data_IF_515034509385
#
_entry.id   IF_515034509385
#
_cell.length_a   1.000
_cell.length_b   1.000
_cell.length_c   1.000
_cell.angle_alpha   90.00
_cell.angle_beta   90.00
_cell.angle_gamma   90.00
#
_symmetry.space_group_name_H-M   'P 1'
#
loop_
_entity.id
_entity.type
_entity.pdbx_description
1 polymer ?
#
# COMPACT_ATOMS: atom_id res chain seq x y z
N UNK A 1 -1.12 8.68 -15.05
CA UNK A 1 -2.09 8.79 -16.26
C UNK A 1 -1.84 7.35 -15.89
N UNK A 2 -3.02 6.93 -16.75
CA UNK A 2 -3.85 5.07 -16.59
C UNK A 2 -3.39 4.51 -18.17
N UNK A 3 -2.54 3.11 -17.89
CA UNK A 3 -2.44 2.85 -19.54
C UNK A 3 -3.19 1.70 -19.72
N UNK A 4 -3.71 1.11 -20.46
CA UNK A 4 -4.44 -0.28 -20.97
C UNK A 4 -3.11 -0.72 -21.75
N UNK A 5 -2.95 -1.93 -21.56
CA UNK A 5 -2.04 -2.73 -22.31
C UNK A 5 -3.24 -3.97 -22.70
N UNK A 6 -3.38 -4.30 -24.20
CA UNK A 6 -4.37 -5.49 -24.15
C UNK A 6 -3.42 -6.81 -25.08
N UNK A 7 -3.29 -7.59 -24.81
CA UNK A 7 -3.04 -8.73 -25.37
C UNK A 7 -3.83 -10.01 -26.33
N UNK A 8 -2.83 -10.87 -26.68
CA UNK A 8 -3.67 -11.58 -27.34
C UNK A 8 -3.84 -13.15 -27.12
N UNK A 9 -4.78 -13.63 -26.51
CA UNK A 9 -4.92 -15.19 -25.56
C UNK A 9 -4.56 -16.31 -26.49
N UNK A 10 -4.24 -15.97 -27.58
CA UNK A 10 -3.19 -17.24 -28.29
C UNK A 10 -2.52 -16.90 -28.61
N UNK A 11 -1.31 -16.10 -28.20
CA UNK A 11 -0.47 -15.99 -28.74
C UNK A 11 0.33 -15.57 -27.58
N UNK A 12 1.22 -16.14 -27.26
CA UNK A 12 2.31 -16.16 -26.26
C UNK A 12 3.56 -14.80 -26.25
N UNK A 13 3.26 -14.18 -27.04
CA UNK A 13 3.68 -12.82 -26.89
C UNK A 13 3.71 -12.20 -25.65
N UNK A 14 5.04 -11.52 -25.64
CA UNK A 14 5.41 -10.25 -24.42
C UNK A 14 5.06 -8.77 -24.96
N UNK A 15 4.31 -8.96 -26.31
CA UNK A 15 4.07 -7.12 -26.75
C UNK A 15 2.58 -7.34 -26.77
N UNK A 16 2.01 -6.09 -26.69
CA UNK A 16 0.58 -6.10 -26.49
C UNK A 16 0.04 -5.60 -28.07
N UNK A 17 -0.98 -5.95 -28.47
CA UNK A 17 -1.95 -6.00 -29.41
C UNK A 17 -2.29 -4.51 -30.03
N UNK A 18 -2.86 -4.19 -28.42
CA UNK A 18 -3.43 -2.70 -28.75
C UNK A 18 -2.77 -1.84 -27.28
N UNK A 19 -2.57 -0.69 -27.19
CA UNK A 19 -2.10 0.19 -25.75
C UNK A 19 -3.15 1.58 -25.76
N UNK A 20 -3.27 1.81 -25.38
CA UNK A 20 -4.30 3.54 -25.17
C UNK A 20 -4.18 3.69 -23.22
N UNK A 21 -4.08 4.95 -23.33
CA UNK A 21 -3.76 6.23 -22.40
C UNK A 21 -4.98 6.95 -21.95
N UNK A 22 -5.06 7.09 -20.52
CA UNK A 22 -5.60 8.44 -20.43
C UNK A 22 -5.08 9.23 -19.13
N UNK A 23 -5.10 10.46 -19.09
CA UNK A 23 -4.10 11.34 -18.04
C UNK A 23 -5.33 11.35 -16.98
N UNK A 24 -4.84 11.49 -15.78
CA UNK A 24 -5.27 11.47 -14.71
C UNK A 24 -4.67 12.45 -13.52
N UNK A 25 -5.47 12.73 -12.82
CA UNK A 25 -5.02 13.61 -11.32
C UNK A 25 -5.69 13.14 -10.22
N UNK A 26 -5.31 12.48 -9.59
CA UNK A 26 -5.32 12.23 -8.05
C UNK A 26 -5.27 13.57 -6.74
N UNK A 27 -6.96 13.30 -6.22
CA UNK A 27 -7.25 14.57 -5.49
C UNK A 27 -7.41 13.63 -4.07
N UNK A 28 -7.16 14.26 -2.73
CA UNK A 28 -7.68 13.87 -1.45
C UNK A 28 -9.05 14.21 -1.13
N UNK A 29 -10.03 13.25 -0.80
CA UNK A 29 -11.15 14.09 -0.34
C UNK A 29 -11.94 14.56 -1.88
N UNK A 30 -12.94 15.42 -2.05
CA UNK A 30 -13.62 16.27 -2.53
C UNK A 30 -12.78 16.90 -3.95
N UNK A 31 -11.72 16.71 -3.74
CA UNK A 31 -10.63 17.99 -4.03
C UNK A 31 -10.83 18.11 -5.36
N UNK A 32 -11.44 16.85 -6.31
CA UNK A 32 -11.18 16.98 -7.68
C UNK A 32 -12.88 18.12 -8.26
N UNK A 33 -14.01 17.66 -7.54
CA UNK A 33 -15.26 18.08 -7.60
C UNK A 33 -15.05 19.93 -7.61
N UNK A 34 -14.10 20.42 -6.11
CA UNK A 34 -13.57 21.31 -5.70
C UNK A 34 -12.92 21.91 -6.75
N UNK A 35 -12.04 21.44 -7.81
CA UNK A 35 -10.70 21.22 -8.47
C UNK A 35 -12.22 22.31 -9.61
N UNK A 36 -12.64 21.17 -10.46
CA UNK A 36 -13.96 21.20 -11.33
C UNK A 36 -15.04 22.74 -11.19
N UNK A 37 -15.63 22.80 -9.83
CA UNK A 37 -16.23 23.89 -9.40
C UNK A 37 -15.45 25.04 -9.65
N UNK A 38 -14.08 25.59 -9.22
CA UNK A 38 -13.47 26.25 -9.23
C UNK A 38 -12.90 27.17 -11.13
N UNK A 39 -13.14 25.86 -11.61
CA UNK A 39 -12.41 26.49 -12.70
C UNK A 39 -13.25 26.61 -13.68
N UNK A 40 -14.75 26.38 -13.27
CA UNK A 40 -15.59 26.65 -13.40
C UNK A 40 -16.35 28.14 -13.47
N UNK A 41 -15.85 28.31 -12.14
CA UNK A 41 -16.24 30.11 -11.22
C UNK A 41 -15.59 30.87 -12.12
N UNK A 42 -13.99 30.29 -12.46
CA UNK A 42 -13.04 30.86 -13.30
C UNK A 42 -13.49 31.43 -14.90
N UNK A 43 -13.93 30.36 -15.28
CA UNK A 43 -14.02 30.91 -16.73
C UNK A 43 -15.35 31.92 -17.13
N UNK A 44 -16.59 31.47 -16.03
CA UNK A 44 -17.38 32.37 -16.20
C UNK A 44 -17.38 33.76 -15.78
N UNK A 45 -16.32 33.62 -14.78
CA UNK A 45 -15.86 35.67 -15.08
C UNK A 45 -15.44 35.81 -15.92
N UNK A 46 -14.53 35.35 -16.76
CA UNK A 46 -13.83 35.53 -17.87
C UNK A 46 -14.82 35.91 -19.24
N UNK A 47 -15.98 35.04 -19.22
CA UNK A 47 -17.00 35.73 -20.58
C UNK A 47 -17.84 37.27 -20.16
N UNK A 48 -17.64 37.88 -19.19
CA UNK A 48 -18.27 39.05 -18.83
C UNK A 48 -18.24 40.23 -20.34
N UNK A 49 -17.88 40.07 -20.98
CA UNK A 49 -16.77 40.82 -22.08
C UNK A 49 -17.44 39.55 -23.71
N UNK A 50 -18.75 40.32 -24.16
CA UNK A 50 -19.32 39.96 -25.54
C UNK A 50 -18.73 38.63 -26.13
N UNK A 51 -19.42 37.81 -26.84
CA UNK A 51 -19.81 37.19 -27.58
C UNK A 51 -20.41 35.52 -27.71
N UNK A 52 -21.66 35.33 -27.82
CA UNK A 52 -22.10 34.18 -27.27
C UNK A 52 -21.90 33.52 -28.34
N UNK A 53 -20.22 32.85 -28.39
CA UNK A 53 -20.32 31.29 -28.79
C UNK A 53 -20.75 30.39 -27.84
N UNK A 54 -21.82 29.81 -28.77
CA UNK A 54 -22.40 28.59 -28.29
C UNK A 54 -21.34 27.23 -28.38
N UNK A 55 -20.59 27.02 -27.29
CA UNK A 55 -20.46 25.88 -26.90
C UNK A 55 -20.51 25.84 -25.25
N UNK A 56 -21.56 25.31 -25.54
CA UNK A 56 -22.32 24.59 -23.56
C UNK A 56 -21.29 23.41 -23.92
N UNK A 57 -20.21 22.89 -22.51
CA UNK A 57 -19.67 22.09 -22.48
C UNK A 57 -20.64 21.18 -22.53
N UNK A 58 -21.28 19.80 -23.24
CA UNK A 58 -22.08 18.68 -23.37
C UNK A 58 -21.84 18.18 -22.14
N UNK A 59 -22.79 18.54 -20.78
CA UNK A 59 -22.75 17.92 -20.08
C UNK A 59 -23.36 16.04 -20.04
N UNK A 60 -23.62 15.71 -20.92
CA UNK A 60 -24.40 14.60 -21.15
C UNK A 60 -23.17 13.15 -21.34
N UNK A 61 -22.04 13.58 -20.74
CA UNK A 61 -20.97 12.23 -21.19
C UNK A 61 -19.97 12.52 -20.46
N UNK A 62 -20.32 12.04 -18.75
CA UNK A 62 -19.02 11.43 -17.56
C UNK A 62 -18.10 10.45 -18.44
N UNK A 63 -17.88 10.34 -19.66
CA UNK A 63 -17.00 9.24 -20.12
C UNK A 63 -15.84 10.00 -20.71
N UNK A 64 -15.01 9.69 -20.27
CA UNK A 64 -13.59 9.92 -21.05
C UNK A 64 -12.97 8.38 -21.48
N UNK A 65 -12.65 9.25 -23.31
CA UNK A 65 -12.55 7.90 -24.11
C UNK A 65 -10.69 7.98 -24.10
N UNK A 66 -10.12 6.64 -23.67
CA UNK A 66 -8.72 6.13 -23.85
C UNK A 66 -8.10 6.55 -25.04
N UNK A 67 -6.90 7.26 -25.39
CA UNK A 67 -6.28 7.59 -26.25
C UNK A 67 -5.06 6.72 -27.12
N UNK A 68 -5.43 5.96 -28.16
CA UNK A 68 -4.82 5.14 -28.65
C UNK A 68 -3.07 5.49 -28.58
N UNK A 69 -1.94 4.20 -28.08
CA UNK A 69 -0.40 5.01 -28.74
C UNK A 69 -0.15 3.55 -29.42
N UNK A 70 0.71 4.82 -30.32
CA UNK A 70 1.07 3.86 -31.48
C UNK A 70 2.35 2.54 -31.00
N UNK A 71 3.28 3.29 -29.90
CA UNK A 71 4.20 2.49 -29.45
C UNK A 71 3.43 1.23 -28.56
N UNK A 72 4.42 -0.33 -29.04
CA UNK A 72 4.03 -1.16 -28.37
C UNK A 72 4.84 -1.86 -27.83
N UNK A 73 5.84 -1.42 -28.12
CA UNK A 73 7.56 -1.65 -28.05
C UNK A 73 8.18 -1.39 -26.18
N UNK A 74 8.02 0.11 -25.96
CA UNK A 74 8.15 0.47 -24.86
C UNK A 74 7.24 -0.71 -23.76
N UNK A 75 8.32 -0.53 -22.78
CA UNK A 75 7.34 -1.52 -21.12
C UNK A 75 7.00 -0.81 -20.31
N UNK A 76 5.65 -1.09 -19.56
CA UNK A 76 5.58 -0.25 -17.94
C UNK A 76 6.52 -0.31 -17.19
N UNK A 77 6.74 0.80 -16.59
CA UNK A 77 7.18 0.52 -15.21
C UNK A 77 6.35 -0.52 -14.16
N UNK A 78 6.67 -1.42 -14.16
CA UNK A 78 5.91 -1.72 -12.45
C UNK A 78 6.63 -2.05 -11.32
N UNK A 79 6.21 -1.02 -10.54
CA UNK A 79 6.45 -1.04 -9.19
C UNK A 79 6.08 -2.75 -8.97
N UNK A 80 7.07 -3.45 -8.04
CA UNK A 80 6.58 -4.55 -7.41
C UNK A 80 7.75 -4.24 -6.04
N UNK A 81 7.08 -3.81 -5.06
CA UNK A 81 7.83 -3.86 -4.09
C UNK A 81 8.13 -5.30 -3.37
N UNK A 82 8.96 -5.34 -2.94
CA UNK A 82 10.16 -6.78 -2.40
C UNK A 82 11.05 -6.87 -3.39
N UNK A 83 11.27 -6.56 -4.69
CA UNK A 83 12.11 -6.86 -5.49
C UNK A 83 13.55 -5.46 -5.22
N UNK A 84 14.52 -5.58 -4.88
CA UNK A 84 15.51 -4.83 -4.87
C UNK A 84 16.18 -4.62 -6.28
N UNK A 85 15.96 -3.47 -6.62
CA UNK A 85 16.32 -2.74 -7.85
C UNK A 85 17.71 -2.77 -8.11
N UNK A 86 18.13 -4.44 -8.09
CA UNK A 86 19.64 -4.76 -8.69
C UNK A 86 19.52 -5.42 -10.22
N UNK A 87 18.50 -6.36 -10.79
CA UNK A 87 18.42 -6.71 -11.75
C UNK A 87 17.44 -7.00 -12.45
N UNK A 88 16.19 -6.22 -12.55
CA UNK A 88 15.36 -6.36 -13.43
C UNK A 88 15.52 -5.73 -14.96
N UNK A 89 16.56 -4.70 -14.92
CA UNK A 89 16.60 -4.11 -16.06
C UNK A 89 16.88 -4.81 -17.10
N UNK A 90 17.08 -6.17 -17.34
CA UNK A 90 17.36 -6.67 -18.25
C UNK A 90 16.80 -7.97 -18.12
N UNK A 91 15.34 -8.32 -18.66
CA UNK A 91 14.81 -9.20 -19.46
C UNK A 91 14.65 -8.61 -20.41
N UNK A 92 15.42 -8.04 -21.80
CA UNK A 92 14.99 -8.17 -22.85
C UNK A 92 15.75 -9.51 -23.67
N UNK A 93 15.04 -10.09 -24.50
CA UNK A 93 16.02 -11.74 -24.90
C UNK A 93 17.65 -11.25 -26.07
N UNK A 94 18.23 -11.63 -25.52
CA UNK A 94 19.19 -12.64 -26.75
C UNK A 94 19.64 -13.93 -25.93
N UNK A 95 19.26 -15.11 -27.15
CA UNK A 95 19.65 -15.66 -28.46
C UNK A 95 20.66 -15.88 -28.41
N UNK A 96 21.44 -16.98 -28.70
CA UNK A 96 23.04 -18.15 -29.06
C UNK A 96 23.80 -16.55 -29.46
N UNK A 97 24.85 -16.38 -29.25
CA UNK A 97 26.30 -16.60 -30.03
C UNK A 97 27.19 -16.60 -29.03
N UNK A 98 28.23 -17.08 -29.71
CA UNK A 98 29.70 -17.74 -29.21
C UNK A 98 30.26 -16.53 -29.70
N UNK A 99 31.63 -16.45 -28.36
CA UNK A 99 32.98 -15.71 -28.45
C UNK A 99 33.20 -14.43 -27.98
N UNK A 100 33.82 -14.97 -27.11
CA UNK A 100 35.22 -13.94 -26.74
C UNK A 100 35.18 -12.44 -26.91
N UNK A 101 35.90 -11.92 -25.46
CA UNK A 101 36.91 -10.55 -25.31
C UNK A 101 36.12 -9.15 -25.23
N UNK A 102 36.18 -8.58 -24.29
CA UNK A 102 36.83 -7.41 -24.13
C UNK A 102 36.77 -6.50 -22.81
N UNK A 103 37.40 -6.43 -21.74
CA UNK A 103 37.69 -5.75 -20.73
C UNK A 103 37.22 -4.16 -20.93
N UNK A 104 36.89 -3.65 -20.05
CA UNK A 104 37.15 -2.30 -19.73
C UNK A 104 36.81 -2.18 -18.12
N UNK A 105 38.38 -2.08 -17.49
CA UNK A 105 38.47 -1.74 -15.70
C UNK A 105 38.06 -0.19 -15.15
N UNK A 106 37.73 -0.35 -14.42
CA UNK A 106 38.05 0.79 -13.39
C UNK A 106 37.83 -0.63 -12.17
N UNK A 107 38.62 -0.41 -11.61
CA UNK A 107 39.75 -0.64 -9.97
C UNK A 107 39.28 0.41 -9.13
N UNK A 108 38.54 -0.19 -7.92
CA UNK A 108 38.77 0.79 -7.08
C UNK A 108 39.53 -0.41 -5.92
N UNK A 109 40.96 -0.34 -5.63
CA UNK A 109 41.55 -1.10 -4.67
C UNK A 109 41.21 -0.83 -2.86
N UNK A 110 41.32 -1.80 -2.31
CA UNK A 110 42.20 -2.43 -1.62
C UNK A 110 41.45 -3.30 -0.70
N UNK A 111 41.36 -5.06 0.27
CA UNK A 111 42.52 -5.52 0.61
C UNK A 111 42.44 -7.61 0.55
N UNK A 112 42.58 -8.41 -0.15
CA UNK A 112 42.41 -9.54 0.75
C UNK A 112 43.63 -10.24 1.58
N UNK A 113 42.90 -10.74 3.18
CA UNK A 113 43.95 -11.76 3.55
C UNK A 113 42.53 -12.33 4.72
N UNK A 114 42.04 -13.57 4.17
CA UNK A 114 42.66 -14.78 5.00
C UNK A 114 41.70 -15.55 5.91
N UNK A 115 41.21 -16.28 6.10
CA UNK A 115 40.95 -17.26 7.77
C UNK A 115 38.83 -17.02 7.74
N UNK A 116 39.11 -18.62 7.76
CA UNK A 116 37.98 -19.12 8.41
C UNK A 116 36.82 -20.07 8.27
N UNK A 117 36.66 -21.13 8.47
CA UNK A 117 35.08 -22.04 8.29
C UNK A 117 34.40 -21.75 9.16
N UNK A 118 33.55 -21.47 8.78
CA UNK A 118 32.27 -21.05 9.70
C UNK A 118 30.66 -21.46 8.98
N UNK A 119 30.10 -22.14 9.01
CA UNK A 119 29.23 -22.74 8.33
C UNK A 119 28.22 -21.69 8.55
N UNK A 120 27.82 -21.01 7.13
CA UNK A 120 26.52 -19.97 7.26
C UNK A 120 25.35 -20.52 7.60
N UNK A 121 24.47 -19.75 8.82
CA UNK A 121 23.61 -19.95 9.47
C UNK A 121 22.25 -20.25 7.97
N UNK A 122 22.07 -21.67 8.02
CA UNK A 122 20.94 -21.67 7.09
C UNK A 122 19.89 -20.66 7.00
N UNK A 123 20.08 -20.40 6.07
CA UNK A 123 18.69 -19.27 5.75
C UNK A 123 17.41 -19.99 5.83
N UNK A 124 16.85 -19.62 7.04
CA UNK A 124 15.43 -19.84 6.93
C UNK A 124 14.91 -19.38 5.78
N UNK A 125 13.88 -19.87 5.02
CA UNK A 125 12.69 -19.51 4.23
C UNK A 125 12.11 -18.28 5.02
N UNK A 126 12.60 -16.80 4.51
CA UNK A 126 11.97 -16.15 4.87
C UNK A 126 10.45 -15.97 4.65
N UNK A 127 9.37 -16.53 4.85
CA UNK A 127 8.15 -16.46 5.26
C UNK A 127 7.57 -15.08 4.57
N UNK A 128 6.55 -15.70 3.20
CA UNK A 128 5.57 -14.52 3.05
C UNK A 128 5.24 -13.16 4.11
N UNK A 129 5.67 -12.27 3.25
CA UNK A 129 5.20 -11.10 4.17
C UNK A 129 4.37 -11.01 5.24
N UNK A 130 4.65 -10.82 6.63
CA UNK A 130 3.72 -10.72 7.55
C UNK A 130 3.20 -9.39 7.67
N UNK A 131 1.70 -8.75 7.00
CA UNK A 131 1.36 -7.81 7.46
C UNK A 131 1.47 -7.35 8.99
N UNK A 132 2.41 -6.77 9.20
CA UNK A 132 2.37 -6.13 10.60
C UNK A 132 1.71 -4.64 11.10
N UNK A 133 0.99 -4.61 11.88
CA UNK A 133 0.27 -3.93 11.83
C UNK A 133 0.82 -2.93 13.46
N UNK A 134 1.07 -1.39 13.42
CA UNK A 134 1.31 -0.86 15.12
C UNK A 134 -0.10 -0.25 14.71
N UNK A 135 -0.50 -0.29 16.58
CA UNK A 135 -1.44 0.53 16.98
C UNK A 135 -1.17 1.71 18.07
N UNK A 136 -1.89 2.99 18.36
CA UNK A 136 -1.25 3.28 19.12
C UNK A 136 -2.16 3.45 20.68
N UNK A 137 -2.66 3.04 21.58
CA UNK A 137 -3.46 2.81 22.42
C UNK A 137 -2.90 3.98 23.75
N UNK A 138 -3.41 4.11 24.73
CA UNK A 138 -3.81 4.85 26.07
C UNK A 138 -5.05 4.45 26.84
N UNK A 139 -4.64 4.63 28.28
CA UNK A 139 -5.91 4.81 29.14
C UNK A 139 -6.90 6.07 28.67
N UNK A 140 -7.84 6.21 29.15
CA UNK A 140 -8.39 7.47 29.13
C UNK A 140 -7.81 8.47 29.77
N UNK A 141 -7.10 7.99 31.19
CA UNK A 141 -6.51 9.08 32.46
C UNK A 141 -5.30 9.10 31.57
N UNK A 142 -4.49 8.39 30.69
CA UNK A 142 -3.15 8.98 30.53
C UNK A 142 -3.29 9.56 29.15
N UNK A 143 -2.01 10.51 29.39
CA UNK A 143 -1.56 11.14 27.96
C UNK A 143 -0.92 10.80 26.98
N UNK A 144 -0.36 10.02 26.99
CA UNK A 144 0.81 9.49 25.90
C UNK A 144 0.48 7.96 25.72
N UNK A 145 0.86 7.51 24.36
CA UNK A 145 0.14 6.64 23.57
C UNK A 145 1.42 5.38 23.61
N UNK A 146 0.87 3.83 23.99
CA UNK A 146 1.87 2.87 23.79
C UNK A 146 1.91 2.66 22.51
N UNK A 147 2.76 1.95 21.74
CA UNK A 147 2.63 1.33 21.07
C UNK A 147 2.39 -0.02 20.97
N UNK A 148 1.17 -0.99 20.04
CA UNK A 148 1.16 -2.44 19.94
C UNK A 148 1.67 -2.57 18.90
N UNK A 149 2.68 -3.45 18.46
CA UNK A 149 3.47 -4.05 17.41
C UNK A 149 2.29 -5.27 16.95
N UNK A 150 1.72 -5.63 16.33
CA UNK A 150 0.73 -6.80 16.11
C UNK A 150 1.83 -7.37 15.01
N UNK A 151 2.40 -8.68 15.33
CA UNK A 151 3.13 -9.63 14.67
C UNK A 151 2.59 -9.70 12.81
N UNK A 152 0.90 -10.28 13.36
CA UNK A 152 -0.01 -10.76 12.81
C UNK A 152 -1.45 -9.54 12.53
N UNK A 153 -1.98 -9.53 11.94
CA UNK A 153 -3.49 -9.04 11.88
C UNK A 153 -4.39 -9.64 12.14
N UNK A 154 -4.59 -10.54 13.38
CA UNK A 154 -5.32 -11.42 14.15
C UNK A 154 -5.77 -11.31 15.27
N UNK A 155 -7.00 -11.44 15.65
CA UNK A 155 -7.09 -11.61 17.56
C UNK A 155 -6.31 -12.00 18.15
N UNK A 156 -5.34 -12.89 17.57
CA UNK A 156 -4.66 -13.81 18.33
C UNK A 156 -3.41 -12.98 18.46
N UNK A 157 -2.86 -12.32 17.36
CA UNK A 157 -1.62 -11.21 17.27
C UNK A 157 -2.10 -10.00 18.32
N UNK A 158 -3.81 -9.21 18.21
CA UNK A 158 -3.65 -8.26 19.09
C UNK A 158 -3.62 -8.94 21.03
N UNK A 159 -4.22 -10.03 21.17
CA UNK A 159 -3.88 -10.23 22.16
C UNK A 159 -2.74 -10.27 22.52
N UNK A 160 -1.67 -11.32 22.28
CA UNK A 160 -0.49 -11.19 22.19
C UNK A 160 0.57 -10.11 22.50
N UNK A 161 0.16 -9.09 21.53
CA UNK A 161 0.66 -7.31 21.55
C UNK A 161 0.43 -7.06 22.95
N UNK A 162 -0.67 -7.04 23.11
CA UNK A 162 -1.61 -6.08 24.35
C UNK A 162 -0.80 -7.38 26.23
N UNK A 163 -0.84 -8.51 25.44
CA UNK A 163 0.43 -9.65 26.53
C UNK A 163 1.26 -9.22 26.88
N UNK A 164 2.02 -8.47 25.84
CA UNK A 164 3.43 -8.66 26.02
C UNK A 164 3.46 -7.23 26.26
N UNK A 165 2.70 -5.95 26.19
CA UNK A 165 2.88 -4.51 26.66
C UNK A 165 2.25 -4.67 27.90
N UNK A 166 1.60 -5.25 28.24
CA UNK A 166 0.43 -5.07 29.97
C UNK A 166 0.70 -6.19 30.92
N UNK A 167 1.94 -7.06 30.76
CA UNK A 167 1.75 -8.38 31.45
C UNK A 167 0.63 -9.19 31.42
N UNK A 168 -0.10 -9.30 30.71
CA UNK A 168 -1.61 -10.13 31.11
C UNK A 168 -1.60 -11.13 30.15
N UNK A 169 -1.51 -12.35 30.78
CA UNK A 169 -1.56 -13.84 30.06
C UNK A 169 -2.68 -13.77 29.14
N UNK A 170 -2.47 -14.08 28.11
CA UNK A 170 -3.41 -14.05 27.03
C UNK A 170 -4.86 -15.07 26.93
N UNK A 171 -4.75 -16.34 27.90
CA UNK A 171 -5.49 -16.98 28.74
C UNK A 171 -6.40 -16.35 29.28
N UNK A 172 -6.20 -15.06 29.92
CA UNK A 172 -6.89 -14.24 30.93
C UNK A 172 -7.82 -13.23 29.97
N UNK A 173 -7.37 -12.99 29.22
CA UNK A 173 -8.27 -12.11 27.84
C UNK A 173 -8.96 -12.94 27.24
N UNK A 174 -10.48 -12.61 27.75
CA UNK A 174 -11.45 -13.88 27.43
C UNK A 174 -12.68 -13.07 26.48
N UNK A 175 -12.77 -11.12 26.16
CA UNK A 175 -13.51 -10.41 25.56
C UNK A 175 -12.75 -9.31 24.49
N UNK A 176 -12.63 -9.18 22.84
CA UNK A 176 -12.20 -8.40 22.78
C UNK A 176 -13.28 -7.56 21.70
N UNK A 177 -13.36 -6.00 22.21
CA UNK A 177 -14.12 -5.33 21.73
C UNK A 177 -13.76 -4.13 21.08
N UNK A 178 -14.49 -3.97 19.81
CA UNK A 178 -14.21 -2.36 19.59
C UNK A 178 -15.31 -1.63 19.36
N UNK A 179 -14.93 -0.45 20.03
CA UNK A 179 -16.40 0.48 20.19
C UNK A 179 -15.74 1.89 18.92
N UNK A 180 -16.58 2.04 17.99
CA UNK A 180 -16.32 3.23 17.27
C UNK A 180 -17.05 4.33 17.73
N UNK A 181 -16.59 5.46 16.93
CA UNK A 181 -16.81 7.26 17.26
C UNK A 181 -18.44 7.19 17.46
N UNK A 182 -19.30 6.15 16.98
CA UNK A 182 -20.58 6.78 16.75
C UNK A 182 -21.11 5.84 18.47
N UNK A 183 -20.27 5.00 18.84
CA UNK A 183 -20.40 4.73 19.86
C UNK A 183 -21.12 2.92 19.97
N UNK A 184 -20.79 3.23 18.62
CA UNK A 184 -21.53 1.00 18.46
C UNK A 184 -20.11 0.17 18.60
N UNK A 185 -20.51 -0.83 19.87
CA UNK A 185 -19.74 -1.57 19.74
C UNK A 185 -19.94 -3.37 19.26
N UNK A 186 -18.59 -3.64 18.89
CA UNK A 186 -18.68 -4.67 17.98
C UNK A 186 -17.57 -5.57 18.42
N UNK A 187 -17.67 -7.01 18.65
CA UNK A 187 -17.00 -7.70 18.97
C UNK A 187 -15.70 -8.10 17.58
N UNK A 188 -14.30 -8.36 18.22
CA UNK A 188 -13.73 -8.32 16.97
C UNK A 188 -13.43 -9.69 16.73
N UNK A 189 -13.67 -9.76 15.43
CA UNK A 189 -12.31 -11.07 14.81
C UNK A 189 -11.69 -10.93 13.93
N UNK A 190 -10.71 -11.54 12.88
CA UNK A 190 -9.83 -11.10 12.07
C UNK A 190 -10.37 -9.94 11.00
N UNK A 191 -11.22 -10.30 10.96
CA UNK A 191 -11.95 -9.90 9.40
C UNK A 191 -11.65 -8.09 10.28
N UNK A 192 -11.95 -7.67 11.38
CA UNK A 192 -12.31 -6.26 11.94
C UNK A 192 -10.61 -6.15 11.47
N UNK A 193 -9.72 -7.29 12.23
CA UNK A 193 -8.59 -6.06 12.49
C UNK A 193 -7.39 -6.13 11.60
N UNK A 194 -7.15 -6.98 10.34
CA UNK A 194 -7.35 -6.52 8.95
C UNK A 194 -7.77 -5.12 8.26
N UNK A 195 -8.35 -4.79 8.71
CA UNK A 195 -8.94 -3.42 8.24
C UNK A 195 -7.97 -2.27 9.03
N UNK A 196 -7.18 -2.85 10.18
CA UNK A 196 -6.69 -1.19 10.97
C UNK A 196 -5.47 -1.07 9.93
N UNK A 197 -5.70 0.35 9.75
CA UNK A 197 -4.15 0.79 8.97
C UNK A 197 -2.97 1.00 10.47
N UNK A 198 -1.61 1.08 9.74
CA UNK A 198 -0.36 1.72 10.60
C UNK A 198 -0.84 2.94 11.16
N UNK A 199 -0.20 3.17 12.59
CA UNK A 199 -0.63 4.35 13.83
C UNK A 199 -2.06 4.72 13.92
N UNK A 200 -3.28 4.08 13.48
CA UNK A 200 -4.65 3.61 14.02
C UNK A 200 -4.61 3.90 15.80
N UNK A 201 -5.35 5.00 16.30
CA UNK A 201 -5.26 5.06 17.93
C UNK A 201 -6.47 4.73 18.26
N UNK A 202 -6.57 3.98 19.34
CA UNK A 202 -7.52 4.08 20.17
C UNK A 202 -7.23 4.26 21.96
N UNK A 203 -8.66 4.54 22.08
CA UNK A 203 -8.69 4.64 24.18
C UNK A 203 -8.54 2.88 24.33
N UNK A 204 -7.46 2.60 25.10
CA UNK A 204 -7.86 1.52 25.59
C UNK A 204 -8.07 0.88 27.14
N UNK A 205 -9.45 0.26 27.39
CA UNK A 205 -10.27 -0.13 28.12
C UNK A 205 -9.97 -1.49 28.21
N UNK A 206 -9.49 -1.53 30.21
CA UNK A 206 -9.41 -3.11 30.49
C UNK A 206 -9.76 -3.48 31.83
N UNK A 207 -11.03 -4.24 31.77
CA UNK A 207 -11.71 -4.51 32.97
C UNK A 207 -11.93 -6.01 33.34
N UNK A 208 -11.16 -6.13 34.43
CA UNK A 208 -11.73 -7.43 35.06
C UNK A 208 -12.99 -8.04 35.33
N UNK A 209 -13.56 -8.78 34.76
CA UNK A 209 -14.61 -9.81 35.30
C UNK A 209 -14.30 -11.24 35.54
N UNK A 210 -15.42 -11.92 35.76
CA UNK A 210 -15.24 -13.33 36.66
C UNK A 210 -14.90 -14.54 35.60
N UNK A 211 -14.81 -14.05 34.15
CA UNK A 211 -14.33 -15.13 33.13
C UNK A 211 -13.00 -14.76 32.82
N UNK A 212 -12.56 -13.32 33.43
CA UNK A 212 -11.21 -12.78 32.60
C UNK A 212 -10.94 -11.71 32.42
N UNK A 213 -10.14 -11.10 31.39
CA UNK A 213 -10.01 -9.61 31.26
C UNK A 213 -10.90 -9.56 30.07
N UNK A 214 -12.23 -8.68 30.30
CA UNK A 214 -12.62 -7.76 28.97
C UNK A 214 -12.03 -6.64 28.60
N UNK A 215 -11.24 -6.61 27.51
CA UNK A 215 -11.06 -5.39 26.57
C UNK A 215 -11.27 -4.75 25.34
N UNK A 216 -11.51 -3.10 25.78
CA UNK A 216 -12.36 -2.59 24.59
C UNK A 216 -11.44 -1.38 23.85
N UNK A 217 -11.23 -1.28 22.48
CA UNK A 217 -10.61 -0.19 21.86
C UNK A 217 -11.69 0.36 21.50
N UNK A 218 -11.30 1.72 22.12
CA UNK A 218 -12.17 2.92 21.38
C UNK A 218 -11.67 3.80 20.53
N UNK A 219 -11.98 3.97 19.10
CA UNK A 219 -11.75 4.67 17.88
C UNK A 219 -11.52 6.34 18.73
N UNK A 220 -10.68 7.25 18.45
CA UNK A 220 -10.17 8.55 18.45
C UNK A 220 -11.32 9.15 17.68
#
# INVERSE_FOLDING_TARGET
MIQIDTYSYNNRSNKPIHRAYCQIKVFCDKGAERKIRDEERKQNRKKGKGQASHASPDYSNDITYFKTMTDLDSQPVLFIPDIHFGNLQRTGQVGNNNEKHSSILVKRMFRPVEEEFGPLPLKQMKEEGLKRVLLYVRKETDEVFDALMLKSPTVKGLMEAISEKYGLPVEKIAKLYKKSKKGILVNMDDNIIEHYSNEDTFILNMESTVEGFKITLTEI
#
